data_IF_664873055113
#
_entry.id   IF_664873055113
#
_cell.length_a   1.000
_cell.length_b   1.000
_cell.length_c   1.000
_cell.angle_alpha   90.00
_cell.angle_beta   90.00
_cell.angle_gamma   90.00
#
_symmetry.space_group_name_H-M   'P 1'
#
loop_
_entity.id
_entity.type
_entity.pdbx_description
1 polymer ?
#
# COMPACT_ATOMS: atom_id res chain seq x y z
N UNK A 1 -14.33 44.11 6.21
CA UNK A 1 -13.80 43.75 4.78
C UNK A 1 -14.49 42.77 3.93
N UNK A 2 -15.39 42.71 2.82
CA UNK A 2 -15.93 42.11 1.87
C UNK A 2 -15.25 40.69 1.70
N UNK A 3 -15.19 39.53 1.68
CA UNK A 3 -14.62 38.33 0.84
C UNK A 3 -15.45 38.43 -0.26
N UNK A 4 -14.78 39.05 -1.35
CA UNK A 4 -15.14 38.62 -2.79
C UNK A 4 -14.80 36.97 -2.70
N UNK A 5 -15.53 36.13 -2.18
CA UNK A 5 -15.48 34.94 -3.39
C UNK A 5 -15.33 35.12 -5.14
N UNK A 6 -15.00 35.08 -5.49
CA UNK A 6 -14.82 35.33 -6.86
C UNK A 6 -15.49 33.89 -7.59
N UNK A 7 -16.79 34.25 -8.19
CA UNK A 7 -17.49 32.56 -8.61
C UNK A 7 -16.60 31.91 -9.37
N UNK A 8 -16.79 30.55 -8.82
CA UNK A 8 -15.42 29.52 -9.22
C UNK A 8 -15.84 28.92 -10.87
N UNK A 9 -14.32 29.84 -11.67
CA UNK A 9 -14.59 29.41 -13.12
C UNK A 9 -13.81 27.56 -12.71
N UNK A 10 -14.81 27.47 -13.41
CA UNK A 10 -14.56 25.83 -13.88
C UNK A 10 -12.59 25.48 -14.40
N UNK A 11 -11.90 24.62 -14.09
CA UNK A 11 -10.74 24.43 -14.14
C UNK A 11 -10.69 24.39 -15.91
N UNK A 12 -10.06 25.52 -16.59
CA UNK A 12 -9.80 25.23 -18.12
C UNK A 12 -8.65 23.97 -18.18
N UNK A 13 -9.22 22.92 -18.88
CA UNK A 13 -8.40 21.70 -19.74
C UNK A 13 -7.51 21.63 -21.15
N UNK A 14 -7.77 23.15 -21.60
CA UNK A 14 -7.47 23.12 -22.79
C UNK A 14 -5.76 23.97 -22.59
N UNK A 15 -6.14 25.24 -21.73
CA UNK A 15 -5.00 25.81 -21.30
C UNK A 15 -4.56 26.07 -19.82
N UNK A 16 -3.37 25.32 -19.83
CA UNK A 16 -2.78 25.16 -17.79
C UNK A 16 -1.65 25.75 -18.09
N UNK A 17 -1.09 26.20 -16.32
CA UNK A 17 -0.19 26.33 -16.14
C UNK A 17 1.37 26.28 -16.61
N UNK A 18 2.12 26.71 -17.27
CA UNK A 18 3.59 26.37 -17.81
C UNK A 18 4.58 25.63 -16.70
N UNK A 19 4.35 26.28 -15.73
CA UNK A 19 4.92 25.77 -14.36
C UNK A 19 4.28 25.54 -13.07
N UNK A 20 4.74 24.62 -12.33
CA UNK A 20 4.09 23.98 -11.22
C UNK A 20 3.91 24.73 -10.24
N UNK A 21 2.99 25.42 -9.44
CA UNK A 21 2.91 26.08 -8.12
C UNK A 21 2.29 25.09 -7.13
N UNK A 22 3.35 25.65 -6.15
CA UNK A 22 4.10 24.79 -5.05
C UNK A 22 3.07 24.80 -3.70
N UNK A 23 2.23 23.99 -3.12
CA UNK A 23 2.08 23.71 -2.59
C UNK A 23 2.86 22.65 -1.34
N UNK A 24 2.99 23.09 -0.62
CA UNK A 24 4.09 22.65 0.57
C UNK A 24 3.29 22.29 1.62
N UNK A 25 1.84 22.19 2.31
CA UNK A 25 1.43 22.11 3.17
C UNK A 25 0.33 21.09 2.69
N UNK A 26 0.41 20.42 1.62
CA UNK A 26 0.33 19.00 1.03
C UNK A 26 1.38 18.31 0.76
N UNK A 27 2.33 18.78 0.21
CA UNK A 27 3.42 17.71 -0.51
C UNK A 27 4.42 18.06 0.08
N UNK A 28 4.49 18.77 0.85
CA UNK A 28 6.12 19.29 1.65
C UNK A 28 6.94 17.63 2.34
N UNK A 29 8.30 18.09 2.10
CA UNK A 29 8.77 17.37 3.20
C UNK A 29 8.50 16.91 4.47
N UNK A 30 8.09 18.04 5.10
CA UNK A 30 7.25 17.16 6.58
C UNK A 30 6.33 16.24 6.85
N UNK A 31 5.43 16.30 5.59
CA UNK A 31 4.26 15.95 5.62
C UNK A 31 4.67 14.12 5.01
N UNK A 32 5.21 14.53 3.92
CA UNK A 32 6.02 13.08 3.30
C UNK A 32 7.05 11.98 4.59
N UNK A 33 7.33 12.91 5.12
CA UNK A 33 8.49 12.36 6.30
C UNK A 33 7.45 11.63 7.23
N UNK A 34 6.57 12.72 8.04
CA UNK A 34 5.14 11.88 8.60
C UNK A 34 4.49 10.30 8.56
N UNK A 35 4.34 10.76 7.27
CA UNK A 35 3.78 9.24 6.72
C UNK A 35 4.47 8.16 6.55
N UNK A 36 5.83 8.65 5.95
CA UNK A 36 6.83 7.60 5.90
C UNK A 36 7.53 6.94 6.66
N UNK A 37 7.47 8.07 8.20
CA UNK A 37 8.81 7.43 9.11
C UNK A 37 7.84 6.86 10.03
N UNK A 38 6.26 6.88 9.79
CA UNK A 38 5.43 6.39 10.66
C UNK A 38 5.08 4.91 10.51
N UNK A 39 5.62 4.66 8.89
CA UNK A 39 5.19 3.63 8.49
C UNK A 39 6.29 2.29 8.73
N UNK A 40 7.80 3.32 8.28
CA UNK A 40 8.72 2.31 8.88
C UNK A 40 8.90 2.48 10.33
N UNK A 41 8.38 3.05 11.39
CA UNK A 41 8.38 2.31 12.66
C UNK A 41 7.47 1.39 12.83
N UNK A 42 6.28 1.53 12.60
CA UNK A 42 5.06 0.49 13.23
C UNK A 42 5.72 -0.21 12.13
N UNK A 43 6.19 -0.50 11.23
CA UNK A 43 7.07 -1.99 11.04
C UNK A 43 8.20 -2.39 11.41
N UNK A 44 8.88 -1.74 12.28
CA UNK A 44 10.22 -2.12 13.27
C UNK A 44 9.10 -2.75 14.68
N UNK A 45 8.38 -1.89 14.83
CA UNK A 45 7.65 -2.03 16.08
C UNK A 45 7.09 -3.01 15.62
N UNK A 46 6.87 -3.64 15.03
CA UNK A 46 5.53 -5.10 14.47
C UNK A 46 6.65 -6.15 14.50
N UNK A 47 8.05 -6.05 14.09
CA UNK A 47 8.97 -7.01 14.15
C UNK A 47 9.46 -7.28 15.36
N UNK A 48 9.72 -6.00 16.42
CA UNK A 48 10.07 -6.22 17.70
C UNK A 48 9.02 -6.68 18.45
N UNK A 49 7.50 -6.43 18.43
CA UNK A 49 6.33 -7.13 18.71
C UNK A 49 6.10 -8.89 18.76
N UNK A 50 6.36 -9.20 17.30
CA UNK A 50 6.56 -10.24 16.98
C UNK A 50 7.22 -11.43 17.56
N UNK A 51 8.60 -10.39 17.56
CA UNK A 51 10.04 -11.38 18.21
C UNK A 51 9.50 -11.38 20.00
N UNK A 52 9.44 -10.56 20.63
CA UNK A 52 8.68 -10.30 21.87
C UNK A 52 7.86 -11.49 22.13
N UNK A 53 6.67 -11.46 21.45
CA UNK A 53 5.41 -12.54 21.63
C UNK A 53 5.60 -13.97 21.51
N UNK A 54 6.69 -14.36 20.54
CA UNK A 54 7.81 -15.79 20.34
C UNK A 54 8.91 -16.17 21.08
N UNK A 55 8.49 -15.09 21.75
CA UNK A 55 9.81 -15.16 23.33
C UNK A 55 8.57 -15.62 24.41
N UNK A 56 7.99 -14.97 24.53
CA UNK A 56 6.75 -14.95 26.15
C UNK A 56 5.98 -16.45 25.63
N UNK A 57 5.82 -16.64 24.32
CA UNK A 57 5.71 -18.10 23.82
C UNK A 57 6.51 -19.32 24.59
N UNK A 58 7.74 -19.04 24.37
CA UNK A 58 8.39 -20.00 24.73
C UNK A 58 8.77 -20.44 26.06
N UNK A 59 8.19 -19.50 26.83
CA UNK A 59 8.39 -19.76 28.58
C UNK A 59 7.25 -19.87 29.02
N UNK A 60 7.09 -20.96 29.99
CA UNK A 60 5.92 -21.47 31.22
C UNK A 60 5.22 -20.47 31.82
N UNK A 61 6.81 -19.53 32.35
CA UNK A 61 6.50 -17.96 33.20
C UNK A 61 6.89 -17.20 32.08
N UNK A 62 6.71 -16.39 31.63
CA UNK A 62 7.63 -15.07 30.84
C UNK A 62 7.77 -14.27 32.12
N UNK A 63 8.89 -13.72 31.93
CA UNK A 63 8.92 -12.50 32.42
C UNK A 63 7.93 -11.47 32.70
N UNK A 64 7.57 -10.67 33.90
CA UNK A 64 6.71 -9.52 33.65
C UNK A 64 7.33 -8.03 33.19
N UNK A 65 8.80 -8.00 32.57
CA UNK A 65 8.93 -6.92 31.65
C UNK A 65 8.87 -7.24 30.34
N UNK A 66 8.85 -8.54 30.20
CA UNK A 66 9.01 -8.75 28.78
C UNK A 66 7.58 -8.71 27.84
N UNK A 67 6.42 -8.96 29.15
CA UNK A 67 4.82 -8.74 28.95
C UNK A 67 4.70 -7.59 28.80
N UNK A 68 5.31 -6.72 29.72
CA UNK A 68 5.17 -4.74 29.33
C UNK A 68 5.49 -4.17 28.29
N UNK A 69 6.74 -4.74 27.83
CA UNK A 69 7.16 -4.46 26.30
C UNK A 69 6.24 -4.72 25.48
N UNK A 70 5.69 -6.51 25.06
CA UNK A 70 5.08 -6.62 24.52
C UNK A 70 3.69 -5.88 24.44
N UNK A 71 3.44 -5.15 25.46
CA UNK A 71 2.29 -4.60 25.78
C UNK A 71 2.55 -3.06 24.94
N UNK A 72 3.38 -2.50 25.63
CA UNK A 72 3.97 -1.25 24.75
C UNK A 72 3.57 -1.11 23.73
N UNK A 73 4.84 -1.87 22.98
CA UNK A 73 4.75 -1.76 21.19
C UNK A 73 3.42 -1.99 21.09
N UNK A 74 2.23 -2.91 21.66
CA UNK A 74 1.18 -2.96 21.39
C UNK A 74 0.26 -1.85 21.38
N UNK A 75 -0.03 -0.77 21.88
CA UNK A 75 -0.21 -0.01 22.14
C UNK A 75 0.27 1.41 21.50
N UNK A 76 1.57 1.17 20.98
CA UNK A 76 2.30 2.46 20.43
C UNK A 76 1.87 1.87 18.81
N UNK A 77 1.90 0.80 18.39
CA UNK A 77 1.33 0.67 17.29
C UNK A 77 0.30 1.24 16.88
N UNK A 78 -1.10 0.46 17.60
CA UNK A 78 -2.16 1.19 17.70
C UNK A 78 -2.44 2.42 17.61
N UNK A 79 -1.41 3.24 18.20
CA UNK A 79 -1.38 5.14 18.16
C UNK A 79 -1.26 5.24 16.84
N UNK A 80 -0.61 5.00 16.57
CA UNK A 80 0.16 5.11 15.26
C UNK A 80 -0.41 4.53 13.60
N UNK A 81 -1.19 3.49 13.93
CA UNK A 81 -2.01 3.35 13.36
C UNK A 81 -3.37 4.11 12.97
N UNK A 82 -3.92 4.31 14.42
CA UNK A 82 -5.61 5.46 14.70
C UNK A 82 -4.80 6.53 14.01
N UNK A 83 -3.68 7.06 14.27
CA UNK A 83 -3.23 8.90 13.58
C UNK A 83 -3.50 8.22 11.88
N UNK A 84 -3.10 7.39 11.52
CA UNK A 84 -2.87 7.23 10.16
C UNK A 84 -4.36 6.71 9.19
N UNK A 85 -4.91 6.36 10.08
CA UNK A 85 -6.31 6.22 9.46
C UNK A 85 -6.81 7.68 9.14
N UNK A 86 -6.78 8.62 10.16
CA UNK A 86 -7.42 9.49 10.34
C UNK A 86 -6.75 10.65 9.41
N UNK A 87 -5.23 11.14 9.42
CA UNK A 87 -4.36 11.71 8.53
C UNK A 87 -4.75 11.24 6.88
N UNK A 88 -4.73 10.06 6.66
CA UNK A 88 -4.78 9.27 5.72
C UNK A 88 -6.17 9.73 4.82
N UNK A 89 -7.17 9.66 5.23
CA UNK A 89 -8.88 10.36 5.13
C UNK A 89 -8.41 11.54 4.57
N UNK A 90 -8.16 12.00 5.45
CA UNK A 90 -7.71 13.16 5.53
C UNK A 90 -7.44 14.34 4.54
N UNK A 91 -5.85 13.52 4.59
CA UNK A 91 -5.36 14.23 3.07
C UNK A 91 -5.66 14.10 1.81
N UNK A 92 -6.39 12.92 1.33
CA UNK A 92 -7.49 12.37 0.00
C UNK A 92 -8.46 13.71 0.26
N UNK A 93 -9.09 14.05 1.06
CA UNK A 93 -10.39 14.57 1.50
C UNK A 93 -9.82 15.70 1.09
N UNK A 94 -8.66 16.47 1.76
CA UNK A 94 -8.58 17.93 0.91
C UNK A 94 -7.59 17.97 -0.08
N UNK A 95 -6.86 16.72 -0.87
CA UNK A 95 -6.62 17.00 -2.22
C UNK A 95 -7.63 16.86 -2.71
N UNK A 96 -8.97 16.15 -2.73
CA UNK A 96 -10.48 15.81 -3.58
C UNK A 96 -10.78 17.92 -3.68
N UNK A 97 -11.00 18.21 -2.50
CA UNK A 97 -11.47 19.50 -2.83
C UNK A 97 -10.70 21.33 -3.58
N UNK A 98 -9.59 20.76 -3.65
CA UNK A 98 -8.32 21.33 -4.23
C UNK A 98 -8.61 20.90 -6.12
N UNK A 99 -9.43 19.54 -6.35
CA UNK A 99 -9.08 19.22 -7.65
C UNK A 99 -9.69 20.31 -8.26
N UNK A 100 -11.06 20.86 -7.88
CA UNK A 100 -12.32 21.63 -9.09
C UNK A 100 -11.15 23.58 -8.96
N UNK A 101 -10.29 23.47 -7.99
CA UNK A 101 -9.36 24.77 -7.93
C UNK A 101 -8.18 24.77 -8.57
N UNK A 102 -7.68 23.65 -9.43
CA UNK A 102 -6.38 23.48 -10.06
C UNK A 102 -5.41 23.07 -9.48
N UNK A 103 -5.71 21.72 -8.88
CA UNK A 103 -4.87 20.73 -7.82
C UNK A 103 -4.00 19.74 -9.17
N UNK A 104 -2.75 20.04 -9.06
CA UNK A 104 -1.78 19.82 -10.08
C UNK A 104 -2.18 17.89 -10.01
N UNK A 105 -1.87 17.44 -10.90
CA UNK A 105 -1.08 16.15 -11.32
C UNK A 105 -0.50 15.68 -10.25
N UNK A 106 1.27 16.78 -9.96
CA UNK A 106 1.63 16.25 -9.30
C UNK A 106 1.56 16.27 -7.67
N UNK A 107 0.57 17.24 -6.91
CA UNK A 107 0.31 17.07 -5.64
C UNK A 107 -0.51 15.84 -5.32
N UNK A 108 -1.60 15.92 -6.31
CA UNK A 108 -2.26 14.51 -6.12
C UNK A 108 -1.57 13.09 -6.57
N UNK A 109 -0.81 12.64 -7.19
CA UNK A 109 0.51 11.62 -6.94
C UNK A 109 1.27 11.35 -5.62
N UNK A 110 1.48 12.70 -4.81
CA UNK A 110 1.99 12.93 -3.47
C UNK A 110 0.60 12.22 -2.74
N UNK A 111 -0.15 13.11 -3.03
CA UNK A 111 -1.27 12.53 -1.57
C UNK A 111 -1.88 11.18 -2.01
N UNK A 112 -1.76 10.46 -2.67
CA UNK A 112 -2.00 9.05 -3.33
C UNK A 112 -1.14 8.65 -2.59
N UNK A 113 0.23 9.03 -2.50
CA UNK A 113 1.40 8.02 -1.70
C UNK A 113 1.40 8.04 -0.44
N UNK A 114 1.13 9.34 -0.14
CA UNK A 114 0.36 9.87 1.63
C UNK A 114 -0.38 8.78 2.04
N UNK A 115 -1.37 8.54 1.55
CA UNK A 115 -2.50 7.31 1.45
C UNK A 115 -1.77 5.59 1.18
N UNK A 116 -1.24 5.83 0.13
CA UNK A 116 -0.92 4.43 0.47
C UNK A 116 0.28 3.84 1.81
N UNK A 117 1.03 4.72 2.34
CA UNK A 117 1.86 4.24 3.38
C UNK A 117 0.87 4.40 4.58
N UNK A 118 -0.25 5.35 4.98
CA UNK A 118 -1.42 5.07 5.97
C UNK A 118 -1.93 3.51 5.74
N UNK A 119 -2.76 2.78 4.38
CA UNK A 119 -2.99 1.89 4.16
C UNK A 119 -2.22 0.54 4.37
N UNK A 120 -0.73 0.81 4.50
CA UNK A 120 0.50 0.01 4.55
C UNK A 120 0.67 -0.11 5.90
N UNK A 121 0.56 1.32 6.97
CA UNK A 121 0.24 1.03 8.24
C UNK A 121 -0.14 0.58 8.56
N UNK A 122 -1.47 0.01 8.22
CA UNK A 122 -2.65 -0.45 8.62
C UNK A 122 -2.90 -2.04 8.64
N UNK A 123 -1.76 -2.45 7.27
CA UNK A 123 -1.68 -4.02 6.92
C UNK A 123 -0.63 -4.12 8.29
N UNK A 124 0.55 -3.74 8.41
CA UNK A 124 1.31 -4.14 9.61
C UNK A 124 0.58 -3.95 10.82
N UNK A 125 0.07 -3.12 11.02
CA UNK A 125 -1.01 -3.53 12.56
C UNK A 125 -2.20 -4.30 12.49
N UNK A 126 -2.95 -5.15 11.41
CA UNK A 126 -3.31 -5.55 11.80
C UNK A 126 -2.73 -7.62 11.56
N UNK A 127 -1.68 -7.55 10.99
CA UNK A 127 -1.10 -8.47 11.00
C UNK A 127 0.22 -8.83 12.31
N UNK A 128 0.73 -7.45 13.06
CA UNK A 128 0.69 -7.60 14.12
C UNK A 128 0.27 -7.90 15.34
N UNK A 129 -0.81 -7.51 15.26
CA UNK A 129 -2.06 -7.46 16.39
C UNK A 129 -3.01 -8.77 16.08
N UNK A 130 -3.12 -9.45 15.31
CA UNK A 130 -3.66 -10.64 14.88
C UNK A 130 -4.11 -11.84 16.34
N UNK A 131 -2.72 -12.02 17.05
CA UNK A 131 -3.11 -12.88 18.12
C UNK A 131 -4.06 -11.99 19.05
N UNK A 132 -3.55 -10.91 19.79
CA UNK A 132 -4.67 -10.24 20.07
C UNK A 132 -5.42 -9.84 20.18
N UNK A 133 -5.67 -9.64 19.03
CA UNK A 133 -7.40 -9.59 18.53
C UNK A 133 -8.11 -10.86 18.99
N UNK A 134 -7.34 -12.04 18.12
CA UNK A 134 -8.02 -13.63 18.61
C UNK A 134 -8.44 -13.79 19.93
N UNK A 135 -7.55 -13.47 20.71
CA UNK A 135 -7.36 -13.63 22.20
C UNK A 135 -8.25 -12.71 22.99
N UNK A 136 -9.09 -11.63 22.16
CA UNK A 136 -9.71 -10.96 22.83
C UNK A 136 -8.92 -9.68 24.11
N UNK A 137 -7.96 -9.81 23.34
CA UNK A 137 -6.58 -8.75 24.38
C UNK A 137 -7.17 -7.30 23.77
N UNK A 138 -7.81 -7.19 22.70
CA UNK A 138 -8.37 -6.05 22.43
C UNK A 138 -9.84 -5.45 22.28
N UNK A 139 -10.28 -4.86 22.24
CA UNK A 139 -11.69 -4.69 22.68
C UNK A 139 -12.81 -4.49 21.00
N UNK A 140 -13.68 -5.53 21.43
CA UNK A 140 -14.35 -5.61 19.60
C UNK A 140 -14.55 -4.49 19.28
N UNK A 141 -15.26 -3.62 19.95
CA UNK A 141 -15.99 -2.26 19.45
C UNK A 141 -15.08 -1.16 18.79
N UNK A 142 -13.85 -1.32 19.55
CA UNK A 142 -12.58 -0.34 18.70
C UNK A 142 -12.06 -1.21 17.71
N UNK A 143 -11.69 -2.00 17.45
CA UNK A 143 -11.59 -2.93 16.84
C UNK A 143 -11.96 -2.52 15.82
N UNK A 144 -13.91 -2.89 15.55
CA UNK A 144 -15.10 -2.82 14.46
C UNK A 144 -14.96 -1.46 13.81
N UNK A 145 -14.50 -0.38 14.31
CA UNK A 145 -14.01 1.12 13.99
C UNK A 145 -13.08 1.11 13.21
N UNK A 146 -11.77 0.49 13.70
CA UNK A 146 -10.48 0.72 12.95
C UNK A 146 -11.08 -0.11 11.66
N UNK A 147 -11.38 -1.12 11.51
CA UNK A 147 -11.56 -1.72 10.41
C UNK A 147 -12.19 -1.35 9.43
N UNK A 148 -13.55 -0.74 9.94
CA UNK A 148 -14.26 0.28 9.23
C UNK A 148 -13.76 1.57 8.64
N UNK A 149 -12.84 2.27 9.30
CA UNK A 149 -11.81 3.12 9.02
C UNK A 149 -10.67 3.37 7.92
N UNK A 150 -10.46 1.89 8.44
CA UNK A 150 -9.41 1.55 7.39
C UNK A 150 -9.84 0.88 5.79
N UNK A 151 -11.43 0.36 5.93
CA UNK A 151 -12.10 -0.15 4.53
C UNK A 151 -12.54 1.15 3.68
N UNK A 152 -12.98 2.37 4.65
CA UNK A 152 -12.72 3.13 4.35
C UNK A 152 -11.64 3.97 3.34
N UNK A 153 -10.80 4.18 3.94
CA UNK A 153 -9.46 4.74 3.53
C UNK A 153 -9.03 4.24 2.26
N UNK A 154 -9.10 2.27 1.87
CA UNK A 154 -8.98 1.49 1.36
C UNK A 154 -10.01 1.86 -0.66
N UNK A 155 -11.05 2.17 0.21
CA UNK A 155 -12.09 2.31 -1.14
C UNK A 155 -11.80 3.94 -1.67
N UNK A 156 -11.42 4.81 -1.25
CA UNK A 156 -10.86 6.20 -1.17
C UNK A 156 -9.91 5.89 -1.96
N UNK A 157 -9.05 5.00 -1.45
CA UNK A 157 -7.60 5.09 -2.51
C UNK A 157 -7.95 4.37 -3.26
N UNK A 158 -8.61 3.00 -3.54
CA UNK A 158 -9.04 2.56 -5.08
C UNK A 158 -9.44 3.36 -6.15
N UNK A 159 -10.35 4.54 -5.75
CA UNK A 159 -10.89 5.51 -6.59
C UNK A 159 -10.09 6.70 -6.89
N UNK A 160 -8.73 6.78 -6.12
CA UNK A 160 -8.20 7.68 -6.23
C UNK A 160 -6.84 7.43 -7.15
N UNK A 161 -6.82 6.04 -7.07
CA UNK A 161 -5.56 5.73 -8.19
C UNK A 161 -5.85 5.66 -9.26
N UNK A 162 -7.23 6.12 -9.92
CA UNK A 162 -7.72 6.12 -11.46
C UNK A 162 -6.87 7.01 -12.09
N UNK A 163 -6.50 8.62 -12.26
CA UNK A 163 -5.49 9.40 -13.00
C UNK A 163 -4.07 8.86 -12.89
N UNK A 164 -3.83 8.37 -11.67
CA UNK A 164 -2.42 7.76 -11.80
C UNK A 164 -1.75 6.81 -12.87
N UNK A 165 -2.76 6.39 -13.38
CA UNK A 165 -2.36 5.51 -14.97
C UNK A 165 -2.40 6.46 -15.98
N UNK A 166 -2.66 7.69 -15.93
CA UNK A 166 -2.28 8.51 -16.85
C UNK A 166 -0.87 8.76 -16.73
N UNK A 167 -0.71 9.25 -15.52
CA UNK A 167 0.79 9.84 -14.53
C UNK A 167 1.40 9.32 -14.67
N UNK A 168 1.25 7.83 -14.65
CA UNK A 168 2.45 7.19 -14.09
C UNK A 168 2.55 6.36 -16.19
N UNK A 169 2.43 6.46 -16.95
CA UNK A 169 2.80 6.07 -18.46
C UNK A 169 4.44 5.53 -18.46
N UNK A 170 4.41 4.80 -18.77
CA UNK A 170 6.23 4.64 -19.14
C UNK A 170 6.15 4.65 -20.33
N UNK A 171 7.06 5.84 -20.67
CA UNK A 171 6.87 6.45 -21.53
C UNK A 171 8.63 5.59 -22.73
N UNK A 172 8.36 5.32 -24.17
CA UNK A 172 9.51 4.94 -24.83
C UNK A 172 9.49 6.11 -25.75
N UNK A 173 8.49 7.53 -26.06
CA UNK A 173 8.56 8.33 -26.89
C UNK A 173 9.22 9.57 -25.88
N UNK A 174 9.12 10.74 -27.08
CA UNK A 174 9.94 11.65 -26.53
C UNK A 174 9.06 13.30 -26.06
N UNK A 175 7.24 12.82 -25.67
CA UNK A 175 6.63 12.99 -25.47
C UNK A 175 5.81 12.73 -23.63
N UNK A 176 5.97 13.51 -22.84
CA UNK A 176 5.42 13.34 -21.91
C UNK A 176 4.35 13.96 -21.23
N UNK A 177 3.42 13.46 -20.55
CA UNK A 177 2.10 15.04 -19.80
C UNK A 177 2.82 15.79 -18.37
N UNK A 178 2.84 16.67 -18.80
CA UNK A 178 3.02 17.91 -17.45
C UNK A 178 2.72 17.35 -16.21
N UNK A 179 3.56 17.54 -15.25
CA UNK A 179 3.02 17.37 -13.78
C UNK A 179 2.20 18.64 -13.18
N UNK A 180 2.28 19.40 -13.73
CA UNK A 180 1.69 20.87 -13.47
C UNK A 180 0.27 20.54 -13.88
N UNK A 181 -0.25 20.04 -14.47
CA UNK A 181 -1.54 19.78 -15.78
C UNK A 181 -2.62 19.73 -14.04
N UNK A 182 -3.85 20.40 -14.12
CA UNK A 182 -4.52 20.15 -13.56
C UNK A 182 -5.29 18.75 -12.89
N UNK A 183 -4.96 17.77 -11.60
CA UNK A 183 -5.99 16.54 -11.94
C UNK A 183 -7.04 16.45 -12.52
N UNK A 184 -8.00 17.48 -12.30
CA UNK A 184 -9.66 17.28 -13.07
C UNK A 184 -9.07 17.09 -14.24
N UNK A 185 -8.77 17.20 -14.80
CA UNK A 185 -8.71 17.05 -16.57
C UNK A 185 -8.19 15.66 -17.05
N UNK A 186 -7.29 15.01 -16.07
CA UNK A 186 -7.51 13.45 -16.05
C UNK A 186 -8.38 12.72 -15.85
N UNK A 187 -9.72 13.15 -15.51
CA UNK A 187 -10.84 12.71 -15.67
C UNK A 187 -12.03 12.73 -16.34
N UNK A 188 -11.37 13.52 -17.49
CA UNK A 188 -12.13 13.92 -18.83
C UNK A 188 -11.30 13.40 -20.05
N UNK A 189 -11.45 12.12 -20.51
CA UNK A 189 -10.14 11.28 -21.19
C UNK A 189 -10.75 11.96 -23.07
N UNK A 190 -12.02 12.64 -23.36
CA UNK A 190 -12.50 12.99 -24.44
C UNK A 190 -11.80 14.04 -24.67
N UNK A 191 -11.34 14.93 -23.90
CA UNK A 191 -10.52 15.41 -24.18
C UNK A 191 -8.90 16.11 -24.57
N UNK A 192 -8.53 16.78 -26.06
CA UNK A 192 -7.43 16.48 -26.22
C UNK A 192 -6.50 17.58 -25.21
N UNK A 193 -5.02 16.87 -24.81
CA UNK A 193 -4.60 17.62 -23.63
C UNK A 193 -3.40 17.53 -24.66
N UNK A 194 -2.62 18.71 -24.09
CA UNK A 194 -0.86 19.09 -24.71
C UNK A 194 0.08 18.17 -24.32
N UNK A 195 0.68 18.32 -24.43
CA UNK A 195 2.06 17.24 -24.50
C UNK A 195 3.51 17.75 -24.67
N UNK A 196 4.33 17.46 -23.67
CA UNK A 196 5.47 18.40 -23.95
C UNK A 196 6.60 17.58 -24.38
N UNK A 197 7.35 17.94 -25.40
CA UNK A 197 8.46 17.19 -26.09
C UNK A 197 9.77 17.37 -25.13
N UNK A 198 10.90 16.40 -25.47
CA UNK A 198 12.15 16.04 -24.31
C UNK A 198 13.08 17.10 -25.49
N UNK A 199 12.70 17.13 -26.59
CA UNK A 199 13.92 17.80 -27.30
C UNK A 199 13.32 18.60 -28.03
N UNK A 200 13.13 19.67 -28.30
CA UNK A 200 12.54 20.71 -28.52
C UNK A 200 13.42 21.02 -30.32
N UNK A 201 14.82 20.46 -30.43
CA UNK A 201 14.96 20.22 -32.05
C UNK A 201 14.56 19.33 -32.36
N UNK A 202 13.70 18.41 -32.28
CA UNK A 202 13.71 17.02 -32.98
C UNK A 202 12.33 17.55 -34.42
N UNK A 203 12.67 18.36 -35.21
CA UNK A 203 12.26 18.42 -36.13
C UNK A 203 10.44 18.02 -36.43
N UNK A 204 9.82 19.08 -36.24
CA UNK A 204 7.74 19.70 -36.52
C UNK A 204 7.79 18.41 -37.65
N UNK A 205 8.47 17.66 -38.49
CA UNK A 205 8.11 16.90 -39.58
C UNK A 205 7.75 15.13 -39.10
N UNK A 206 7.60 14.93 -38.37
CA UNK A 206 6.87 14.05 -38.08
C UNK A 206 5.59 13.90 -36.86
N UNK A 207 5.79 15.48 -36.73
CA UNK A 207 4.35 15.42 -36.18
C UNK A 207 3.12 15.43 -36.30
N UNK A 208 2.70 15.60 -37.85
CA UNK A 208 1.24 15.67 -38.29
C UNK A 208 1.07 13.98 -38.65
N UNK A 209 2.32 13.22 -38.64
CA UNK A 209 1.76 11.66 -38.97
C UNK A 209 1.89 10.95 -37.81
N UNK A 210 1.35 11.26 -36.91
CA UNK A 210 0.72 10.07 -35.42
C UNK A 210 -0.55 10.51 -34.78
N UNK A 211 -1.73 11.32 -35.69
CA UNK A 211 -3.11 11.42 -35.10
C UNK A 211 -3.57 9.73 -35.07
N UNK A 212 -3.17 8.90 -34.46
CA UNK A 212 -4.32 7.97 -33.82
C UNK A 212 -3.15 6.83 -32.99
N UNK A 213 -2.82 6.90 -31.67
CA UNK A 213 -2.87 5.70 -31.16
C UNK A 213 -3.21 6.34 -29.67
N UNK A 214 -4.51 5.98 -29.03
CA UNK A 214 -5.18 4.93 -28.15
C UNK A 214 -4.24 4.39 -27.48
N UNK A 215 -4.42 4.95 -26.29
CA UNK A 215 -4.13 4.01 -24.89
C UNK A 215 -3.05 4.17 -24.16
N UNK A 216 -2.98 6.08 -23.25
CA UNK A 216 -1.64 6.47 -23.31
C UNK A 216 -2.04 6.40 -21.34
N UNK A 217 -2.83 4.78 -21.17
CA UNK A 217 -3.00 4.91 -19.93
C UNK A 217 -2.58 3.24 -19.38
N UNK A 218 -1.41 3.39 -18.29
CA UNK A 218 -1.18 2.18 -17.61
C UNK A 218 -1.74 1.28 -17.47
N UNK A 219 -2.58 0.63 -17.49
CA UNK A 219 -3.34 -0.53 -17.15
C UNK A 219 -2.88 -1.69 -16.32
N UNK A 220 -1.38 -1.78 -16.81
CA UNK A 220 -0.59 -2.73 -16.31
C UNK A 220 -0.39 -2.78 -14.35
N UNK A 221 -0.02 -1.29 -14.27
CA UNK A 221 0.21 -0.67 -13.13
C UNK A 221 -0.76 -0.64 -12.41
N UNK A 222 -2.28 0.34 -13.01
CA UNK A 222 -3.24 0.17 -12.38
C UNK A 222 -3.90 -1.30 -11.69
N UNK A 223 -3.70 -2.64 -12.90
CA UNK A 223 -4.31 -3.95 -12.22
C UNK A 223 -3.36 -4.35 -11.06
N UNK A 224 -2.03 -4.36 -11.33
CA UNK A 224 -0.82 -4.89 -10.55
C UNK A 224 -1.29 -4.13 -8.90
N UNK A 225 -1.25 -2.86 -9.07
CA UNK A 225 -1.64 -1.97 -7.89
C UNK A 225 -3.28 -2.32 -6.85
N UNK A 226 -4.46 -2.59 -7.60
CA UNK A 226 -5.28 -2.77 -7.24
C UNK A 226 -4.98 -4.40 -6.82
N UNK A 227 -4.60 -5.28 -7.45
CA UNK A 227 -4.64 -6.14 -7.04
C UNK A 227 -3.81 -6.86 -5.79
N UNK A 228 -2.28 -5.49 -5.62
CA UNK A 228 -1.89 -5.62 -4.39
C UNK A 228 -2.54 -5.11 -3.44
N UNK A 229 -3.47 -4.30 -3.47
CA UNK A 229 -4.30 -3.47 -2.55
C UNK A 229 -5.20 -4.81 -1.72
N UNK A 230 -6.33 -4.83 -2.49
CA UNK A 230 -7.32 -5.76 -2.55
C UNK A 230 -6.46 -7.56 -1.87
N UNK A 231 -5.32 -8.18 -2.33
CA UNK A 231 -4.80 -9.07 -2.22
C UNK A 231 -4.29 -8.54 -0.70
N UNK A 232 -3.98 -7.41 -0.16
CA UNK A 232 -3.42 -7.25 1.12
C UNK A 232 -4.38 -7.22 2.12
N UNK A 233 -5.08 -6.46 1.92
CA UNK A 233 -6.37 -5.92 2.69
C UNK A 233 -7.34 -7.30 2.96
N UNK A 234 -7.61 -8.10 1.66
CA UNK A 234 -8.60 -9.59 1.98
C UNK A 234 -8.08 -10.29 2.72
N UNK A 235 -6.87 -10.87 2.41
CA UNK A 235 -6.00 -11.60 3.19
C UNK A 235 -5.88 -11.31 4.58
N UNK A 236 -5.89 -10.25 5.23
CA UNK A 236 -5.85 -9.88 6.75
C UNK A 236 -6.99 -9.95 7.42
N UNK A 237 -8.15 -9.48 6.58
CA UNK A 237 -9.66 -9.64 6.70
C UNK A 237 -9.93 -11.22 7.22
N UNK A 238 -9.44 -11.92 6.14
CA UNK A 238 -9.97 -13.19 6.35
C UNK A 238 -8.99 -14.16 7.67
N UNK A 239 -7.99 -13.75 7.58
CA UNK A 239 -7.43 -14.02 8.64
C UNK A 239 -7.92 -13.47 10.22
N UNK A 240 -8.11 -12.65 10.29
CA UNK A 240 -8.57 -11.94 11.50
C UNK A 240 -10.18 -12.60 11.92
N UNK A 241 -11.19 -13.33 10.56
CA UNK A 241 -12.34 -13.29 10.72
C UNK A 241 -12.50 -14.82 11.21
N UNK A 242 -11.37 -15.67 10.99
CA UNK A 242 -10.93 -16.96 11.53
C UNK A 242 -11.33 -17.12 13.12
N UNK A 243 -11.68 -16.10 13.84
CA UNK A 243 -12.01 -16.49 15.25
C UNK A 243 -13.57 -16.33 15.58
N UNK A 244 -14.12 -15.47 14.56
CA UNK A 244 -15.91 -14.84 14.68
C UNK A 244 -16.32 -16.33 14.01
N UNK A 245 -15.96 -16.13 12.81
CA UNK A 245 -16.41 -17.04 11.63
C UNK A 245 -15.86 -18.49 11.68
N UNK A 246 -16.92 -19.31 11.86
CA UNK A 246 -16.29 -20.68 11.96
C UNK A 246 -16.95 -20.87 10.35
N UNK A 247 -15.99 -20.09 9.55
CA UNK A 247 -16.25 -19.49 8.01
C UNK A 247 -15.39 -21.09 8.12
N UNK A 248 -15.82 -22.21 7.65
CA UNK A 248 -15.00 -23.49 7.38
C UNK A 248 -14.63 -23.16 5.80
N UNK A 249 -13.98 -21.71 5.70
CA UNK A 249 -13.49 -21.98 3.87
C UNK A 249 -12.12 -22.17 4.40
N UNK A 250 -11.55 -22.06 4.82
CA UNK A 250 -9.52 -22.97 5.27
C UNK A 250 -10.26 -24.12 5.32
N UNK A 251 -11.32 -24.63 6.32
CA UNK A 251 -11.51 -25.98 6.77
C UNK A 251 -13.00 -26.66 5.49
N UNK A 252 -12.87 -25.75 4.44
CA UNK A 252 -13.48 -26.53 3.26
C UNK A 252 -12.90 -26.83 1.88
N UNK A 253 -12.10 -25.85 1.66
CA UNK A 253 -10.78 -26.11 1.13
C UNK A 253 -10.04 -26.78 1.38
N UNK A 254 -10.27 -27.17 2.80
CA UNK A 254 -9.12 -28.56 3.56
C UNK A 254 -10.33 -29.37 3.45
N UNK A 255 -11.18 -29.52 3.38
CA UNK A 255 -12.10 -30.72 3.93
C UNK A 255 -13.46 -31.82 2.88
N UNK A 256 -14.00 -30.55 1.77
CA UNK A 256 -14.54 -30.69 0.81
C UNK A 256 -14.16 -30.41 -0.98
N UNK A 257 -12.87 -29.69 -0.85
CA UNK A 257 -12.01 -30.16 -2.65
C UNK A 257 -10.32 -30.22 -2.07
N UNK A 258 -10.09 -31.20 -1.16
CA UNK A 258 -8.83 -31.18 -1.04
C UNK A 258 -8.03 -32.08 -1.79
N UNK A 259 -7.04 -31.52 -2.54
CA UNK A 259 -5.79 -32.52 -3.31
C UNK A 259 -5.39 -33.03 -1.98
N UNK A 260 -4.68 -32.56 -0.92
CA UNK A 260 -3.85 -32.82 0.04
C UNK A 260 -4.41 -34.07 0.83
N UNK A 261 -5.84 -34.49 1.31
CA UNK A 261 -6.24 -35.33 1.65
C UNK A 261 -6.33 -36.72 0.13
N UNK A 262 -6.45 -36.46 -0.89
CA UNK A 262 -6.57 -37.24 -2.28
C UNK A 262 -4.79 -37.71 -1.95
N UNK A 263 -3.68 -36.76 -1.72
CA UNK A 263 -2.25 -37.38 -1.99
C UNK A 263 -2.56 -38.40 -0.42
N UNK A 264 -2.42 -38.28 0.53
CA UNK A 264 -2.76 -38.60 2.26
C UNK A 264 -3.43 -40.02 1.57
N UNK A 265 -4.73 -40.46 1.30
CA UNK A 265 -5.06 -41.74 0.62
C UNK A 265 -4.45 -42.26 0.05
N UNK A 266 -4.04 -41.66 -0.92
CA UNK A 266 -3.19 -42.41 -2.25
C UNK A 266 -1.49 -42.69 -1.40
N UNK A 267 -1.16 -41.96 -0.77
CA UNK A 267 0.27 -42.14 0.10
C UNK A 267 0.06 -43.68 1.14
N UNK A 268 -1.50 -43.33 1.86
CA UNK A 268 -1.61 -44.37 2.56
C UNK A 268 -1.97 -46.13 2.03
N UNK A 269 -2.24 -46.33 1.29
CA UNK A 269 -2.48 -47.10 -0.21
C UNK A 269 -1.42 -47.63 -0.57
N UNK A 270 -0.53 -47.21 -1.11
CA UNK A 270 0.61 -47.31 -1.58
C UNK A 270 1.78 -47.61 -0.33
N UNK A 271 1.56 -47.10 0.97
CA UNK A 271 2.10 -47.73 2.46
C UNK A 271 1.80 -48.55 2.93
N UNK A 272 0.39 -49.34 2.73
CA UNK A 272 -0.07 -50.35 2.93
C UNK A 272 0.23 -51.32 2.24
N UNK A 273 0.14 -51.45 0.63
CA UNK A 273 0.53 -52.43 -0.50
C UNK A 273 2.71 -52.55 -0.13
N UNK A 274 3.19 -52.15 0.67
CA UNK A 274 4.59 -51.84 1.17
C UNK A 274 4.54 -53.20 1.71
N UNK A 275 3.69 -53.75 2.56
CA UNK A 275 4.06 -54.70 3.54
C UNK A 275 3.45 -55.50 2.91
N UNK A 276 3.17 -56.37 1.38
CA UNK A 276 2.10 -57.28 0.99
C UNK A 276 2.69 -57.88 0.11
N UNK A 277 4.06 -58.05 -0.03
CA UNK A 277 4.54 -58.23 -1.69
C UNK A 277 5.80 -58.20 -2.74
N UNK A 278 6.62 -58.74 -3.28
CA UNK A 278 7.77 -58.14 -3.77
C UNK A 278 7.47 -56.93 -4.42
N UNK A 279 8.62 -55.85 -4.00
CA UNK A 279 8.74 -54.79 -4.43
C UNK A 279 9.16 -54.38 -5.99
N UNK A 280 7.72 -53.67 -6.68
CA UNK A 280 8.13 -53.28 -7.96
C UNK A 280 8.48 -51.75 -7.91
N UNK A 281 9.64 -51.44 -8.56
CA UNK A 281 10.44 -50.21 -8.39
C UNK A 281 9.68 -48.81 -8.92
N UNK A 282 8.62 -49.35 -9.97
CA UNK A 282 7.70 -47.90 -9.96
C UNK A 282 6.66 -47.29 -8.98
N UNK A 283 6.52 -48.80 -8.08
CA UNK A 283 5.59 -48.12 -6.98
C UNK A 283 6.63 -47.18 -5.79
N UNK A 284 7.76 -47.65 -5.08
CA UNK A 284 8.54 -46.99 -5.04
C UNK A 284 9.00 -45.61 -5.06
N UNK A 285 9.14 -45.86 -6.37
CA UNK A 285 9.62 -44.48 -7.09
C UNK A 285 8.12 -43.35 -7.31
N UNK A 286 7.00 -43.97 -7.65
CA UNK A 286 5.34 -43.12 -7.21
C UNK A 286 5.73 -42.72 -6.03
N UNK A 287 5.56 -43.21 -4.58
CA UNK A 287 5.55 -43.08 -3.30
C UNK A 287 6.53 -42.15 -3.23
N UNK A 288 7.59 -41.95 -3.63
CA UNK A 288 8.64 -41.10 -3.36
C UNK A 288 8.86 -39.72 -3.81
N UNK A 289 8.06 -39.71 -4.68
CA UNK A 289 7.52 -38.53 -5.55
C UNK A 289 6.15 -38.07 -5.50
N UNK A 290 5.47 -38.57 -5.01
CA UNK A 290 4.03 -38.06 -4.54
C UNK A 290 4.22 -37.77 -2.90
N UNK A 291 5.07 -37.88 -1.90
CA UNK A 291 5.40 -38.07 -0.97
C UNK A 291 6.19 -36.23 -1.03
N UNK A 292 6.99 -36.41 -2.06
CA UNK A 292 7.80 -35.08 -1.96
C UNK A 292 6.89 -33.73 -2.66
N UNK A 293 5.64 -33.96 -3.49
CA UNK A 293 4.76 -32.90 -4.12
C UNK A 293 4.04 -32.67 -3.08
N UNK A 294 3.54 -33.81 -2.36
CA UNK A 294 2.26 -33.52 -0.65
C UNK A 294 3.32 -32.43 0.25
N UNK A 295 4.92 -32.79 0.42
CA UNK A 295 5.57 -31.81 1.67
C UNK A 295 5.74 -30.55 0.46
N UNK A 296 6.09 -30.45 -0.44
CA UNK A 296 6.16 -29.22 -1.02
C UNK A 296 4.98 -28.31 -1.08
N UNK A 297 4.07 -28.87 -1.50
CA UNK A 297 2.55 -28.07 -0.95
C UNK A 297 1.93 -27.65 0.10
N UNK A 298 2.33 -28.66 1.05
CA UNK A 298 1.97 -28.12 2.51
C UNK A 298 3.20 -27.34 3.01
N UNK A 299 4.16 -27.06 2.81
CA UNK A 299 5.00 -26.24 3.34
C UNK A 299 4.63 -25.01 2.20
N UNK A 300 4.77 -24.98 1.37
CA UNK A 300 3.87 -23.69 0.97
C UNK A 300 2.68 -23.30 0.99
N UNK A 301 1.88 -23.67 1.81
CA UNK A 301 0.49 -23.29 2.02
C UNK A 301 1.13 -23.06 3.90
N UNK A 302 1.54 -23.51 4.44
CA UNK A 302 2.62 -23.16 6.16
C UNK A 302 3.48 -21.51 5.88
N UNK A 303 4.03 -21.27 4.13
CA UNK A 303 5.05 -20.29 4.33
C UNK A 303 4.07 -19.38 3.92
N UNK A 304 2.81 -19.40 3.18
CA UNK A 304 2.21 -18.63 2.67
C UNK A 304 1.29 -17.92 3.90
N UNK A 305 0.80 -18.84 4.54
CA UNK A 305 -0.42 -18.79 5.88
C UNK A 305 0.81 -18.06 7.25
N UNK A 306 2.61 -18.30 7.16
CA UNK A 306 2.88 -17.72 7.83
C UNK A 306 3.24 -16.07 7.96
N UNK A 307 3.60 -15.68 9.84
CA UNK A 307 3.58 -14.17 9.57
C UNK A 307 4.80 -13.63 8.62
N UNK A 308 6.06 -14.39 8.35
CA UNK A 308 7.32 -14.11 7.92
C UNK A 308 6.57 -13.66 6.66
N UNK A 309 5.76 -14.57 5.59
CA UNK A 309 5.33 -14.16 4.34
C UNK A 309 4.59 -12.72 3.94
N UNK A 310 3.70 -12.68 5.23
CA UNK A 310 3.03 -11.49 5.50
C UNK A 310 3.57 -10.11 5.57
N UNK A 311 5.03 -10.40 6.58
CA UNK A 311 5.86 -9.59 6.54
C UNK A 311 6.69 -8.95 5.43
N UNK A 312 7.48 -10.31 4.44
CA UNK A 312 7.93 -9.76 3.77
C UNK A 312 6.88 -8.94 2.49
N UNK A 313 5.61 -9.89 2.09
CA UNK A 313 4.56 -8.98 1.28
C UNK A 313 4.84 -7.14 1.62
N UNK A 314 4.64 -7.22 3.12
CA UNK A 314 4.39 -5.35 3.41
C UNK A 314 5.81 -4.71 3.41
N UNK A 315 6.99 -5.75 3.54
CA UNK A 315 8.10 -4.66 3.27
C UNK A 315 8.39 -4.63 1.76
N UNK A 316 7.89 -5.50 1.07
CA UNK A 316 7.55 -5.06 -0.75
C UNK A 316 7.07 -3.66 -0.94
N UNK A 317 5.12 -3.76 -0.48
CA UNK A 317 4.77 -2.71 -0.49
C UNK A 317 5.54 -1.47 0.24
N UNK A 318 6.11 -1.44 1.01
CA UNK A 318 6.46 0.17 1.62
C UNK A 318 7.39 0.24 0.76
N UNK A 319 8.32 -0.51 0.24
CA UNK A 319 9.74 -0.68 -1.05
C UNK A 319 9.18 0.07 -2.07
N UNK A 320 7.74 -0.39 -2.44
CA UNK A 320 7.00 -0.14 -3.71
C UNK A 320 6.78 1.70 -3.54
N UNK A 321 6.34 1.51 -2.53
CA UNK A 321 5.68 2.78 -1.86
C UNK A 321 7.11 3.90 -1.88
N UNK A 322 7.99 3.33 -1.66
CA UNK A 322 9.22 4.30 -1.20
C UNK A 322 9.84 5.02 -2.61
N UNK A 323 10.29 3.85 -3.50
CA UNK A 323 10.84 3.59 -4.49
C UNK A 323 9.62 5.09 -5.16
N UNK A 324 8.23 4.43 -5.37
CA UNK A 324 7.50 5.43 -5.74
C UNK A 324 7.36 6.99 -5.86
N UNK A 325 7.34 7.60 -4.38
CA UNK A 325 7.38 8.66 -3.99
C UNK A 325 9.05 9.56 -4.20
N UNK A 326 9.83 8.66 -3.64
CA UNK A 326 11.40 9.41 -4.28
C UNK A 326 11.65 9.51 -5.57
N UNK A 327 11.02 8.72 -6.27
CA UNK A 327 11.29 8.58 -7.67
C UNK A 327 10.38 10.38 -8.30
N UNK A 328 9.40 10.18 -7.57
CA UNK A 328 8.47 11.43 -7.95
C UNK A 328 9.14 13.16 -7.70
N UNK A 329 9.73 12.83 -6.94
CA UNK A 329 10.57 14.24 -6.33
C UNK A 329 12.10 14.37 -7.01
N UNK A 330 12.59 13.38 -7.26
CA UNK A 330 13.72 13.64 -7.87
C UNK A 330 13.52 14.11 -9.37
N UNK A 331 12.60 13.49 -10.22
CA UNK A 331 12.01 13.93 -11.56
C UNK A 331 11.55 14.92 -11.70
N UNK A 332 11.16 16.01 -10.21
CA UNK A 332 11.44 17.07 -10.39
C UNK A 332 12.50 18.29 -11.02
N UNK A 333 14.20 17.94 -11.05
CA UNK A 333 15.07 18.63 -11.21
C UNK A 333 15.41 18.42 -12.85
N UNK A 334 14.93 17.26 -13.39
CA UNK A 334 15.50 16.38 -14.65
C UNK A 334 14.17 16.85 -15.87
N UNK A 335 12.98 17.61 -15.32
CA UNK A 335 12.14 17.12 -16.58
C UNK A 335 11.50 19.04 -16.74
N UNK A 336 11.89 18.93 -18.46
CA UNK A 336 11.70 20.20 -18.77
C UNK A 336 9.95 20.81 -18.79
N UNK A 337 9.30 19.72 -18.19
CA UNK A 337 7.64 20.44 -18.07
C UNK A 337 7.42 20.84 -16.59
N UNK A 338 8.44 21.36 -15.60
CA UNK A 338 8.26 21.99 -14.41
C UNK A 338 8.20 23.37 -14.58
N UNK A 339 9.10 23.88 -16.03
CA UNK A 339 10.04 25.29 -15.77
C UNK A 339 10.97 25.44 -15.60
N UNK A 340 11.63 26.29 -16.31
CA UNK A 340 13.36 26.55 -15.51
C UNK A 340 12.93 27.22 -14.09
N UNK A 341 12.24 26.94 -12.95
CA UNK A 341 12.17 27.71 -11.75
C UNK A 341 12.82 26.90 -10.95
N UNK A 342 14.62 27.39 -10.24
CA UNK A 342 15.05 27.18 -9.68
C UNK A 342 14.55 27.48 -8.15
N UNK A 343 13.92 26.64 -7.48
CA UNK A 343 13.66 26.70 -6.51
C UNK A 343 12.35 26.10 -6.15
N UNK A 344 11.34 25.26 -6.82
CA UNK A 344 10.21 24.55 -6.46
C UNK A 344 10.49 23.74 -5.74
N UNK A 345 11.78 22.90 -5.56
CA UNK A 345 12.21 21.53 -4.31
C UNK A 345 12.37 22.20 -3.44
N UNK A 346 13.27 23.53 -3.72
CA UNK A 346 13.56 24.77 -2.27
C UNK A 346 12.30 24.95 -1.62
N UNK A 347 11.48 25.37 -2.32
CA UNK A 347 9.61 25.82 -1.77
C UNK A 347 9.00 24.85 -1.00
N UNK A 348 9.66 23.27 -1.55
CA UNK A 348 9.10 22.21 -1.09
C UNK A 348 9.47 21.81 0.30
N UNK A 349 11.10 21.67 0.56
CA UNK A 349 12.14 21.92 1.83
C UNK A 349 11.55 22.81 2.71
N UNK A 350 10.91 23.94 2.34
CA UNK A 350 10.83 24.70 3.03
C UNK A 350 9.39 24.21 4.37
N UNK A 351 9.75 24.22 5.51
CA UNK A 351 9.03 23.99 6.74
C UNK A 351 7.81 25.00 7.21
N UNK A 352 6.33 24.79 6.73
CA UNK A 352 5.71 25.39 7.06
C UNK A 352 4.81 24.71 8.27
N UNK A 353 4.00 25.45 8.95
CA UNK A 353 3.08 24.97 10.06
C UNK A 353 2.17 23.15 9.49
N UNK A 354 1.37 23.36 8.26
CA UNK A 354 1.11 21.96 7.83
C UNK A 354 1.95 21.34 7.87
N UNK A 355 2.89 21.16 7.58
CA UNK A 355 3.91 20.28 7.48
C UNK A 355 4.93 19.73 8.51
N UNK A 356 4.61 20.73 10.19
CA UNK A 356 5.15 20.26 11.50
C UNK A 356 4.17 19.38 11.72
N UNK A 357 3.16 19.47 11.82
CA UNK A 357 1.89 18.95 12.29
C UNK A 357 1.82 17.29 11.97
N UNK A 358 2.03 17.08 11.36
CA UNK A 358 2.34 15.34 11.26
C UNK A 358 3.20 14.81 11.59
N UNK A 359 4.86 15.44 11.36
CA UNK A 359 5.88 15.13 12.14
C UNK A 359 5.45 14.46 13.92
N UNK A 360 4.73 16.38 14.32
CA UNK A 360 4.83 15.74 16.09
C UNK A 360 3.76 15.11 16.26
N UNK A 361 2.70 14.85 15.35
CA UNK A 361 1.70 13.43 15.70
C UNK A 361 2.72 12.22 15.79
N UNK A 362 3.95 11.73 15.73
CA UNK A 362 4.95 10.86 15.77
C UNK A 362 5.20 10.85 17.55
N UNK A 363 5.27 11.90 18.31
CA UNK A 363 5.40 11.83 19.21
C UNK A 363 4.40 10.98 20.48
N UNK A 364 2.91 11.47 19.87
CA UNK A 364 1.72 10.33 20.69
C UNK A 364 1.98 9.13 20.89
N UNK A 365 2.27 8.54 19.87
CA UNK A 365 2.10 6.82 19.98
C UNK A 365 3.52 6.59 21.02
N UNK A 366 4.52 7.54 20.68
CA UNK A 366 5.80 7.37 21.00
C UNK A 366 6.06 7.59 22.81
N UNK A 367 5.25 8.42 23.38
CA UNK A 367 5.03 8.66 24.52
C UNK A 367 4.19 7.56 25.28
N UNK A 368 3.43 6.50 24.67
CA UNK A 368 2.79 5.63 25.31
C UNK A 368 3.58 4.02 24.87
N UNK A 369 4.80 4.07 24.85
CA UNK A 369 5.60 3.26 25.06
C UNK A 369 6.91 3.17 26.19
N UNK A 370 6.46 4.22 27.09
CA UNK A 370 7.11 4.95 28.86
C UNK A 370 5.90 4.77 29.38
N UNK A 371 4.71 5.21 29.15
CA UNK A 371 3.34 4.86 30.02
C UNK A 371 3.15 3.43 30.25
#
# INVERSE_FOLDING_TARGET
MSSHESPMTPVNCTNYPEGLEVDSDVSGIGVLCGFFVTACLVFVFSIIKTALDHLISSYEEPSPKLTRWSLAFRNTIIGFADQQVVTGISVIIAGAFQIQKGFSAYHWEVVVNLAWFSSVTHLITLTALRDDIHNHRIENNTTRLRIIGMSTLMIILIVSMYPMGFILVYDFSDYYLPRSIPIWCLYQPKLEWKYINRDPDFLIHKAAMQLSHVHTYNWTYIVIAYIALLYGFITRLIFLSKGKWNFQLPHLLTHRLNPIRMFENRMEKLKSLKHGGKHSIHRVVEYKILRTNYAIAVSSIDLYQSTLWETTWIFAALAWGTIRVFSTRDGIEDNPSYGHEEGIKAQQDDWTFGQMVPVVLLVLPILTLFG
#
